data_IF_625672895187
#
_entry.id   IF_625672895187
#
_cell.length_a   1.000
_cell.length_b   1.000
_cell.length_c   1.000
_cell.angle_alpha   90.00
_cell.angle_beta   90.00
_cell.angle_gamma   90.00
#
_symmetry.space_group_name_H-M   'P 1'
#
loop_
_entity.id
_entity.type
_entity.pdbx_description
1 polymer ?
#
# COMPACT_ATOMS: atom_id res chain seq x y z
N UNK A 1 -7.55 -39.87 -21.49
CA UNK A 1 -6.06 -39.67 -20.60
C UNK A 1 -6.54 -39.86 -18.48
N UNK A 2 -5.53 -40.19 -18.54
CA UNK A 2 -5.85 -40.87 -16.79
C UNK A 2 -6.54 -40.34 -15.76
N UNK A 3 -7.15 -40.14 -14.90
CA UNK A 3 -8.36 -40.14 -13.31
C UNK A 3 -6.69 -39.86 -12.68
N UNK A 4 -7.04 -38.80 -11.79
CA UNK A 4 -6.30 -38.97 -10.55
C UNK A 4 -6.67 -37.74 -9.65
N UNK A 5 -7.65 -38.11 -8.40
CA UNK A 5 -8.56 -37.55 -7.65
C UNK A 5 -7.48 -37.60 -6.12
N UNK A 6 -7.79 -36.70 -5.71
CA UNK A 6 -7.29 -36.18 -4.02
C UNK A 6 -8.37 -35.47 -3.19
N UNK A 7 -8.90 -35.69 -2.47
CA UNK A 7 -9.72 -34.72 -1.31
C UNK A 7 -8.71 -35.50 -0.38
N UNK A 8 -8.78 -34.41 0.51
CA UNK A 8 -8.44 -34.87 2.25
C UNK A 8 -9.22 -33.61 2.67
N UNK A 9 -10.24 -34.21 3.90
CA UNK A 9 -10.55 -33.74 4.89
C UNK A 9 -10.11 -34.00 5.93
N UNK A 10 -10.00 -33.17 7.53
CA UNK A 10 -9.88 -33.76 8.54
C UNK A 10 -10.76 -33.23 9.16
N UNK A 11 -11.89 -33.50 9.99
CA UNK A 11 -12.79 -32.97 10.95
C UNK A 11 -12.21 -33.42 12.17
N UNK A 12 -11.85 -32.22 13.11
CA UNK A 12 -11.57 -32.22 14.45
C UNK A 12 -12.22 -31.53 15.09
N UNK A 13 -13.27 -32.66 16.34
CA UNK A 13 -13.89 -32.18 16.68
C UNK A 13 -13.27 -32.45 18.35
N UNK A 14 -13.43 -31.23 19.07
CA UNK A 14 -12.68 -31.29 20.46
C UNK A 14 -13.25 -30.71 21.68
N UNK A 15 -14.33 -31.36 22.38
CA UNK A 15 -15.24 -30.91 23.54
C UNK A 15 -14.00 -31.42 24.62
N UNK A 16 -14.40 -30.67 25.87
CA UNK A 16 -14.10 -30.50 27.15
C UNK A 16 -12.77 -29.85 27.55
N UNK A 17 -13.55 -29.29 28.31
CA UNK A 17 -12.91 -27.90 29.44
C UNK A 17 -12.84 -28.45 31.10
N UNK A 18 -12.63 -29.20 31.49
CA UNK A 18 -12.60 -29.81 32.94
C UNK A 18 -12.24 -28.58 33.30
N UNK A 19 -12.81 -28.01 34.76
CA UNK A 19 -12.18 -26.84 35.41
C UNK A 19 -11.31 -27.75 36.74
N UNK A 20 -9.80 -27.69 36.83
CA UNK A 20 -9.26 -28.07 37.17
C UNK A 20 -7.81 -26.71 37.44
N UNK A 21 -8.32 -26.61 39.06
CA UNK A 21 -7.39 -24.95 39.65
C UNK A 21 -5.72 -25.89 39.71
N UNK A 22 -5.52 -25.05 38.86
CA UNK A 22 -3.91 -24.81 38.21
C UNK A 22 -3.51 -23.27 38.89
N UNK A 23 -2.24 -23.11 39.29
CA UNK A 23 -1.74 -21.64 39.93
C UNK A 23 -1.43 -20.85 38.05
N UNK A 24 -1.99 -20.00 37.91
CA UNK A 24 -1.79 -19.03 36.74
C UNK A 24 -0.58 -18.58 36.44
N UNK A 25 0.62 -19.49 36.15
CA UNK A 25 1.35 -18.55 34.99
C UNK A 25 1.31 -17.99 34.36
N UNK A 26 1.15 -16.74 34.77
CA UNK A 26 1.11 -15.46 33.48
C UNK A 26 2.18 -15.27 32.61
N UNK A 27 2.28 -16.57 31.50
CA UNK A 27 3.47 -16.09 30.51
C UNK A 27 2.63 -14.80 29.73
N UNK A 28 3.14 -13.60 30.30
CA UNK A 28 3.18 -12.37 29.49
C UNK A 28 3.46 -12.93 28.15
N UNK A 29 2.84 -13.23 27.35
CA UNK A 29 2.91 -13.18 26.08
C UNK A 29 2.99 -11.74 25.19
N UNK A 30 4.27 -11.19 25.16
CA UNK A 30 4.28 -10.10 24.26
C UNK A 30 4.18 -10.62 23.16
N UNK A 31 2.68 -10.69 22.91
CA UNK A 31 2.36 -10.93 20.98
C UNK A 31 3.55 -9.87 20.85
N UNK A 32 4.08 -10.01 20.20
CA UNK A 32 5.24 -9.22 18.90
C UNK A 32 4.78 -9.67 17.54
N UNK A 33 3.41 -8.52 17.55
CA UNK A 33 2.66 -8.51 16.19
C UNK A 33 4.34 -8.49 15.34
N UNK A 34 4.88 -9.26 14.58
CA UNK A 34 5.41 -9.08 13.03
C UNK A 34 4.07 -8.60 12.79
N UNK A 35 5.11 -7.11 11.97
CA UNK A 35 4.88 -6.34 10.88
C UNK A 35 4.00 -7.34 9.74
N UNK A 36 2.66 -7.33 10.05
CA UNK A 36 2.35 -8.20 8.99
C UNK A 36 2.45 -6.82 7.77
N UNK A 37 3.01 -7.37 6.77
CA UNK A 37 3.15 -6.50 5.22
C UNK A 37 1.14 -6.82 4.85
N UNK A 38 0.35 -5.74 5.57
CA UNK A 38 -1.08 -6.01 4.68
C UNK A 38 -1.09 -5.49 3.37
N UNK A 39 -0.57 -6.34 2.43
CA UNK A 39 -0.90 -6.30 1.20
C UNK A 39 -2.42 -5.19 0.67
N UNK A 40 -1.38 -3.76 0.28
CA UNK A 40 -2.83 -3.23 0.46
C UNK A 40 -3.04 -3.54 -1.20
N UNK A 41 -4.02 -3.67 -1.65
CA UNK A 41 -4.87 -4.02 -2.61
C UNK A 41 -4.24 -2.98 -3.52
N UNK A 42 -4.22 -3.12 -5.18
CA UNK A 42 -4.59 -2.19 -6.19
C UNK A 42 -5.36 -1.75 -6.32
N UNK A 43 -5.02 -0.29 -6.55
CA UNK A 43 -6.26 1.00 -6.57
C UNK A 43 -7.06 1.18 -5.37
N UNK A 44 -6.23 0.81 -4.45
CA UNK A 44 -6.91 1.28 -2.71
C UNK A 44 -6.68 2.54 -2.89
N UNK A 45 -7.19 3.93 -2.97
CA UNK A 45 -6.98 5.41 -2.42
C UNK A 45 -7.69 5.81 -1.53
N UNK A 46 -6.80 5.72 -0.33
CA UNK A 46 -6.43 6.60 0.96
C UNK A 46 -6.07 7.83 1.03
N UNK A 47 -7.33 8.68 1.98
CA UNK A 47 -7.10 10.07 2.20
C UNK A 47 -5.33 9.77 2.71
N UNK A 48 -4.59 11.30 2.85
CA UNK A 48 -3.80 11.86 2.95
C UNK A 48 -3.19 13.14 2.23
N UNK A 49 -4.01 13.79 3.38
CA UNK A 49 -3.68 15.51 3.28
C UNK A 49 -2.27 15.69 3.66
N UNK A 50 -1.42 16.46 2.31
CA UNK A 50 -0.12 17.35 3.02
C UNK A 50 0.66 17.68 1.94
N UNK A 51 2.17 17.98 2.15
CA UNK A 51 2.53 18.51 1.21
C UNK A 51 3.53 17.49 0.70
N UNK A 52 3.71 17.68 -0.53
CA UNK A 52 5.08 16.85 -1.40
C UNK A 52 6.01 17.49 -2.07
N UNK A 53 7.37 17.11 -1.82
CA UNK A 53 8.54 17.55 -3.19
C UNK A 53 8.47 17.00 -4.00
N UNK A 54 8.11 17.20 -5.09
CA UNK A 54 8.62 16.26 -6.65
C UNK A 54 9.85 16.40 -7.25
N UNK A 55 10.81 15.24 -7.50
CA UNK A 55 12.21 15.64 -8.03
C UNK A 55 12.27 13.95 -8.30
N UNK A 56 12.39 14.05 -10.12
CA UNK A 56 13.27 12.95 -10.89
C UNK A 56 13.91 13.42 -11.18
N UNK A 57 15.30 11.89 -10.88
CA UNK A 57 16.93 12.08 -10.74
C UNK A 57 17.16 11.85 -12.13
N UNK A 58 16.07 11.40 -13.00
CA UNK A 58 16.54 11.08 -14.06
C UNK A 58 15.96 11.37 -15.30
N UNK A 59 15.23 12.71 -15.11
CA UNK A 59 14.36 13.42 -16.15
C UNK A 59 14.66 15.29 -15.40
N UNK A 60 14.85 16.14 -16.20
CA UNK A 60 14.74 17.85 -16.27
C UNK A 60 13.35 17.93 -15.29
N UNK A 61 12.53 16.82 -15.52
CA UNK A 61 10.90 17.64 -15.07
C UNK A 61 10.80 16.02 -14.59
N UNK A 62 9.75 16.24 -13.26
CA UNK A 62 8.70 15.31 -12.66
C UNK A 62 7.33 15.06 -13.41
N UNK A 63 7.23 13.75 -14.00
CA UNK A 63 6.48 13.04 -15.21
C UNK A 63 4.89 12.90 -13.55
N UNK A 64 3.84 13.55 -14.48
CA UNK A 64 3.02 13.01 -13.98
C UNK A 64 1.91 11.93 -14.50
N UNK A 65 1.23 11.42 -13.56
CA UNK A 65 0.39 10.07 -14.12
C UNK A 65 -1.39 10.25 -13.85
N UNK A 66 -2.05 10.00 -15.09
CA UNK A 66 -3.24 9.62 -15.34
C UNK A 66 -3.78 7.97 -14.63
N UNK A 67 -5.08 7.74 -14.61
CA UNK A 67 -5.30 6.57 -14.58
C UNK A 67 -6.56 5.66 -15.34
N UNK A 68 -6.08 4.62 -16.55
CA UNK A 68 -7.45 3.67 -16.78
C UNK A 68 -7.42 2.44 -16.25
N UNK A 69 -8.42 2.92 -15.11
CA UNK A 69 -8.89 1.93 -14.15
C UNK A 69 -7.60 1.84 -13.34
N UNK A 70 -6.67 0.50 -13.20
CA UNK A 70 -5.76 0.84 -12.36
C UNK A 70 -4.57 0.60 -12.60
N UNK A 71 -4.43 1.06 -14.37
CA UNK A 71 -3.14 0.87 -14.86
C UNK A 71 -2.77 2.46 -14.91
N UNK A 72 -1.15 3.11 -14.71
CA UNK A 72 -0.75 4.17 -14.51
C UNK A 72 -0.54 4.52 -16.10
N UNK A 73 -0.58 5.55 -16.21
CA UNK A 73 -0.23 6.27 -18.03
C UNK A 73 0.46 7.66 -17.48
N UNK A 74 1.52 7.80 -18.11
CA UNK A 74 2.37 9.11 -18.02
C UNK A 74 1.62 10.25 -18.53
N UNK A 75 1.30 11.09 -18.33
CA UNK A 75 0.13 12.07 -18.96
C UNK A 75 0.74 12.80 -19.79
N UNK A 76 -0.09 12.81 -20.80
CA UNK A 76 0.22 13.24 -21.94
C UNK A 76 0.31 15.23 -22.76
N UNK A 77 -0.54 15.52 -21.27
CA UNK A 77 -0.66 17.19 -21.24
C UNK A 77 0.33 17.86 -20.69
N UNK A 78 0.94 17.38 -19.35
CA UNK A 78 1.89 17.85 -18.66
C UNK A 78 3.09 17.04 -18.08
N UNK A 79 4.15 17.89 -17.90
CA UNK A 79 4.63 17.42 -16.27
C UNK A 79 4.89 19.17 -15.60
N UNK A 80 5.39 17.91 -14.30
CA UNK A 80 5.91 19.34 -13.37
C UNK A 80 7.60 19.42 -13.07
N UNK A 81 7.98 21.21 -12.91
CA UNK A 81 9.32 21.28 -12.35
C UNK A 81 9.80 20.43 -11.51
N UNK A 82 11.10 19.82 -11.44
CA UNK A 82 11.57 19.52 -10.70
C UNK A 82 11.76 19.92 -9.49
N UNK A 83 11.68 20.18 -8.51
CA UNK A 83 12.03 20.50 -6.71
C UNK A 83 10.81 21.64 -6.20
N UNK A 84 10.12 21.05 -7.15
CA UNK A 84 7.98 22.14 -6.44
C UNK A 84 7.70 21.87 -5.56
N UNK A 85 6.31 22.15 -4.41
CA UNK A 85 6.14 21.96 -3.91
C UNK A 85 4.26 21.71 -4.14
N UNK A 86 3.99 20.73 -3.51
CA UNK A 86 2.22 20.33 -4.32
C UNK A 86 1.51 19.54 -2.99
N UNK A 87 0.55 20.10 -2.80
CA UNK A 87 -0.45 20.13 -2.30
C UNK A 87 -0.65 18.18 -2.46
N UNK A 88 -1.14 17.36 -1.90
CA UNK A 88 -1.58 16.31 -1.97
C UNK A 88 -2.60 15.97 -0.75
N UNK A 89 -3.83 15.10 -1.16
CA UNK A 89 -4.71 14.85 -0.17
C UNK A 89 -5.09 13.34 -0.15
N UNK A 90 -4.97 12.65 -1.53
CA UNK A 90 -4.49 11.22 -1.60
C UNK A 90 -3.69 10.56 -2.26
N UNK A 91 -3.44 9.31 -1.92
CA UNK A 91 -2.75 8.46 -2.40
C UNK A 91 -3.34 7.71 -3.09
N UNK A 92 -2.71 6.63 -4.11
CA UNK A 92 -3.45 5.23 -4.76
C UNK A 92 -2.16 4.06 -5.15
N UNK A 93 -2.55 2.85 -4.77
CA UNK A 93 -1.52 1.88 -4.94
C UNK A 93 -1.81 1.36 -6.05
N UNK A 94 -1.06 1.70 -7.08
CA UNK A 94 -1.32 1.03 -8.48
C UNK A 94 0.71 0.18 -9.07
N UNK A 95 0.71 -0.77 -10.13
CA UNK A 95 1.93 -1.64 -10.37
C UNK A 95 2.43 -0.31 -11.23
N UNK A 96 4.33 -0.24 -11.01
CA UNK A 96 4.73 0.35 -11.91
C UNK A 96 5.26 -0.17 -13.08
N UNK A 97 6.20 0.37 -13.78
CA UNK A 97 6.42 -0.28 -15.40
C UNK A 97 6.90 -1.30 -15.35
N UNK A 98 7.45 -2.03 -13.76
CA UNK A 98 7.83 -3.40 -13.58
C UNK A 98 7.03 -4.37 -12.99
N UNK A 99 5.66 -3.74 -12.41
CA UNK A 99 4.32 -4.45 -11.71
C UNK A 99 4.62 -4.32 -10.40
N UNK A 100 5.53 -3.44 -9.57
CA UNK A 100 5.76 -4.05 -8.67
C UNK A 100 4.18 -2.68 -8.25
N UNK A 101 4.05 -3.06 -6.88
CA UNK A 101 2.78 -1.82 -6.08
C UNK A 101 3.15 -1.33 -5.62
N UNK A 102 3.14 0.26 -6.11
CA UNK A 102 3.70 1.30 -5.33
C UNK A 102 2.26 2.25 -5.22
N UNK A 103 3.33 3.41 -4.53
CA UNK A 103 1.67 4.67 -4.23
C UNK A 103 2.16 5.71 -5.30
N UNK A 104 1.30 6.34 -5.44
CA UNK A 104 1.23 7.42 -6.13
C UNK A 104 0.19 8.31 -5.50
N UNK A 105 0.63 9.35 -5.41
CA UNK A 105 -0.05 10.80 -4.75
C UNK A 105 -0.96 12.14 -5.86
N UNK A 106 -1.91 12.44 -5.30
CA UNK A 106 -2.74 13.07 -6.16
C UNK A 106 -2.26 14.11 -5.81
N UNK A 107 -1.63 15.09 -7.20
CA UNK A 107 -1.34 16.79 -7.02
C UNK A 107 -2.46 17.64 -7.90
N UNK A 108 -3.28 16.62 -8.70
CA UNK A 108 -4.21 17.49 -9.42
C UNK A 108 -5.90 16.72 -9.55
N UNK A 109 -6.81 16.88 -10.02
CA UNK A 109 -8.51 16.10 -10.11
C UNK A 109 -7.70 14.90 -10.43
N UNK A 110 -7.01 14.15 -11.52
CA UNK A 110 -7.07 12.81 -12.42
C UNK A 110 -5.46 13.14 -12.38
N UNK A 111 -4.15 13.62 -11.48
CA UNK A 111 -2.89 13.43 -12.34
C UNK A 111 -2.00 13.51 -10.87
N UNK A 112 -1.04 12.42 -10.80
CA UNK A 112 -0.53 11.45 -9.81
C UNK A 112 1.20 11.56 -9.94
N UNK A 113 1.67 11.41 -9.07
CA UNK A 113 3.11 11.79 -8.73
C UNK A 113 3.41 10.17 -8.14
N UNK A 114 4.16 9.39 -9.17
CA UNK A 114 4.99 7.90 -8.29
C UNK A 114 5.75 8.59 -7.26
N UNK A 115 5.92 7.29 -5.99
CA UNK A 115 6.13 7.71 -4.58
C UNK A 115 7.64 8.05 -5.02
N UNK A 116 8.69 7.29 -6.27
CA UNK A 116 10.27 7.52 -6.74
C UNK A 116 10.37 8.75 -7.05
N UNK A 117 9.48 9.68 -7.09
CA UNK A 117 9.98 10.85 -7.67
C UNK A 117 9.38 12.20 -6.99
N UNK A 118 9.35 11.54 -5.26
CA UNK A 118 9.60 12.13 -4.37
C UNK A 118 10.52 12.39 -3.40
N UNK A 119 11.04 13.80 -3.51
CA UNK A 119 12.31 14.38 -2.40
C UNK A 119 11.85 14.01 -1.10
N UNK A 120 10.48 14.72 -0.51
CA UNK A 120 10.29 15.34 0.93
C UNK A 120 8.69 14.79 0.28
N UNK A 121 8.27 14.40 1.66
CA UNK A 121 6.97 13.86 1.61
C UNK A 121 6.69 14.61 3.53
N UNK A 122 5.75 15.77 3.97
CA UNK A 122 5.12 15.97 4.76
C UNK A 122 4.09 15.99 5.27
N UNK A 123 3.01 14.71 5.43
CA UNK A 123 1.85 14.54 5.86
C UNK A 123 1.33 15.55 7.15
N UNK A 124 0.40 15.92 7.31
CA UNK A 124 -0.29 15.96 8.25
C UNK A 124 -0.95 15.11 9.09
N UNK A 125 -0.36 15.00 10.46
CA UNK A 125 -0.18 13.96 11.33
C UNK A 125 -1.56 13.70 11.86
N UNK A 126 -2.04 12.75 11.90
CA UNK A 126 -3.61 11.91 12.24
C UNK A 126 -3.91 10.17 11.85
N UNK A 127 -3.15 10.10 11.25
CA UNK A 127 -3.46 8.47 10.76
C UNK A 127 -2.22 7.59 10.63
N UNK A 128 -1.75 6.90 11.72
CA UNK A 128 -1.11 5.79 11.86
C UNK A 128 -1.85 4.36 11.30
#
# INVERSE_FOLDING_TARGET
>A
MKLSKTFIGILASASMLSFGIAPVVQATQTAQASESDFDIPVGTVTKAPGTIRVYDDSDNVTHLYNFEGNQPHISAVRSVENGTWWYTDEYKTAPDRNGHIVTYYRVSTNEWVIKYDLDTVNFETGQY
#
